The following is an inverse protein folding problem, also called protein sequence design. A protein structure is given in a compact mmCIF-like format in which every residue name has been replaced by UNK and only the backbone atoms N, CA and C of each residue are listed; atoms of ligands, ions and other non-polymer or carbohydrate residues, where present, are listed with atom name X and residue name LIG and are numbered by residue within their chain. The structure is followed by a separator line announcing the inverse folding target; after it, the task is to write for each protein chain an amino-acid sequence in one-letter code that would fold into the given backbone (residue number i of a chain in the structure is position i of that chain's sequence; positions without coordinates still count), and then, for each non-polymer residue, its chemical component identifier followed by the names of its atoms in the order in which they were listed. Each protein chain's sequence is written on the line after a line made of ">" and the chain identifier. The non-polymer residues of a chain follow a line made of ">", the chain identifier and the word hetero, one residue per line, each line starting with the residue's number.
data_IF_711600008168
#
_entry.id   IF_711600008168
#
_cell.length_a   1.000
_cell.length_b   1.000
_cell.length_c   1.000
_cell.angle_alpha   90.00
_cell.angle_beta   90.00
_cell.angle_gamma   90.00
#
_symmetry.space_group_name_H-M   'P 1'
#
loop_
_entity.id
_entity.type
_entity.pdbx_description
1 polymer ?
#
# COMPACT_ATOMS: atom_id res chain seq x y z
N UNK A 1 9.61 0.06 16.59
CA UNK A 1 8.54 0.87 15.86
C UNK A 1 7.14 1.57 16.71
N UNK A 2 6.72 0.93 17.41
CA UNK A 2 5.37 1.70 18.05
C UNK A 2 5.76 2.82 18.92
N UNK A 3 7.03 2.66 19.63
CA UNK A 3 7.27 3.54 20.97
C UNK A 3 7.92 4.65 20.69
N UNK A 4 8.49 4.65 19.01
CA UNK A 4 8.53 6.06 18.74
C UNK A 4 7.37 7.13 17.80
N UNK A 5 6.71 6.52 17.22
CA UNK A 5 5.31 7.07 16.95
C UNK A 5 4.69 7.65 18.39
N UNK A 6 4.74 6.43 19.38
CA UNK A 6 3.96 7.21 20.47
C UNK A 6 4.17 8.55 21.32
N UNK A 7 5.64 8.09 21.48
CA UNK A 7 6.47 9.24 21.77
C UNK A 7 6.61 10.54 20.60
N UNK A 8 6.52 10.67 19.66
CA UNK A 8 6.03 11.97 18.67
C UNK A 8 4.70 12.24 18.94
N UNK A 9 3.68 11.44 19.26
CA UNK A 9 2.49 11.59 19.61
C UNK A 9 2.40 12.45 20.90
N UNK A 10 3.50 12.01 21.92
CA UNK A 10 3.65 12.73 23.43
C UNK A 10 4.07 14.25 23.16
N UNK A 11 5.06 14.36 22.23
CA UNK A 11 6.01 15.64 22.31
C UNK A 11 5.00 16.27 21.84
N UNK A 12 4.09 16.02 20.27
CA UNK A 12 3.23 16.92 19.68
C UNK A 12 2.05 17.39 20.50
N UNK A 13 1.65 16.43 21.27
CA UNK A 13 0.63 16.54 22.46
C UNK A 13 1.38 17.73 23.09
N UNK A 14 2.42 17.98 24.26
CA UNK A 14 2.77 18.44 24.59
C UNK A 14 2.85 19.95 24.15
N UNK A 15 3.86 20.16 23.12
CA UNK A 15 4.19 21.10 22.18
C UNK A 15 2.49 21.77 21.80
N UNK A 16 1.30 21.36 21.31
CA UNK A 16 0.28 21.75 21.07
C UNK A 16 -0.61 21.97 23.24
N UNK A 17 -0.31 21.44 23.81
CA UNK A 17 -0.67 21.50 25.51
C UNK A 17 -0.06 22.95 25.61
N UNK A 18 1.31 23.22 25.63
CA UNK A 18 1.83 24.62 25.85
C UNK A 18 1.59 25.59 25.44
N UNK A 19 1.50 25.40 23.46
CA UNK A 19 1.02 26.55 23.06
C UNK A 19 -0.19 27.00 23.49
N UNK A 20 -1.51 26.34 23.45
CA UNK A 20 -2.36 26.06 24.14
C UNK A 20 -2.64 27.28 25.64
N UNK A 21 -1.80 27.03 26.38
CA UNK A 21 -1.46 27.47 28.21
C UNK A 21 -1.08 29.20 27.56
N UNK A 22 0.02 28.88 26.80
CA UNK A 22 0.76 30.01 26.36
C UNK A 22 0.16 31.55 25.80
N UNK A 23 -0.63 30.84 24.82
CA UNK A 23 -1.83 31.48 24.08
C UNK A 23 -2.91 31.55 24.06
N UNK A 24 -3.33 31.57 25.21
CA UNK A 24 -4.69 32.58 25.85
C UNK A 24 -5.08 33.74 25.68
N UNK A 25 -4.11 34.81 25.47
CA UNK A 25 -4.04 36.16 25.12
C UNK A 25 -5.19 36.25 24.37
N UNK A 26 -6.27 37.02 24.12
CA UNK A 26 -6.96 38.11 23.09
C UNK A 26 -7.10 39.01 22.04
N UNK A 27 -6.83 37.92 20.50
CA UNK A 27 -6.31 38.94 19.40
C UNK A 27 -7.79 39.23 19.01
N UNK A 28 -7.39 40.56 18.25
CA UNK A 28 -8.30 41.54 17.77
C UNK A 28 -8.48 40.50 15.88
N UNK A 29 -9.48 39.60 15.38
CA UNK A 29 -9.35 39.17 14.41
C UNK A 29 -10.22 40.28 13.38
N UNK A 30 -10.02 40.53 12.39
CA UNK A 30 -10.39 41.85 11.98
C UNK A 30 -10.76 40.59 10.28
N UNK A 31 -12.26 40.01 10.11
CA UNK A 31 -12.25 39.27 9.60
C UNK A 31 -13.25 40.10 8.36
N UNK A 32 -14.19 41.23 8.25
CA UNK A 32 -15.01 41.38 7.61
C UNK A 32 -14.31 42.83 7.43
N UNK A 33 -14.65 44.33 6.73
CA UNK A 33 -14.29 45.73 7.10
C UNK A 33 -15.25 46.21 8.52
N UNK A 34 -14.71 46.60 9.22
CA UNK A 34 -15.88 47.37 10.17
C UNK A 34 -15.93 46.47 11.48
N UNK A 35 -15.87 45.28 11.20
CA UNK A 35 -16.12 44.18 12.27
C UNK A 35 -15.07 43.22 12.46
N UNK A 36 -14.98 43.14 14.04
CA UNK A 36 -13.74 42.76 15.02
C UNK A 36 -13.98 41.85 15.91
N UNK A 37 -13.60 40.83 15.66
CA UNK A 37 -13.95 39.54 16.94
C UNK A 37 -12.72 39.26 17.73
N UNK A 38 -12.83 39.51 18.91
CA UNK A 38 -11.82 38.83 19.87
C UNK A 38 -12.24 37.76 20.30
N UNK A 39 -10.74 36.75 19.43
CA UNK A 39 -11.05 35.42 19.70
C UNK A 39 -9.51 35.51 20.40
N UNK A 40 -8.97 34.32 21.41
CA UNK A 40 -7.99 33.95 22.13
C UNK A 40 -7.27 33.22 21.00
N UNK A 41 -6.12 33.06 20.89
CA UNK A 41 -4.94 32.91 19.60
C UNK A 41 -4.58 31.69 19.33
N UNK A 42 -5.07 30.77 20.63
CA UNK A 42 -5.11 29.23 20.74
C UNK A 42 -6.33 29.05 19.69
N UNK A 43 -7.52 29.51 19.60
CA UNK A 43 -8.66 29.25 18.79
C UNK A 43 -8.35 29.07 17.41
N UNK A 44 -7.87 30.68 17.03
CA UNK A 44 -7.43 30.62 15.60
C UNK A 44 -6.16 29.48 15.06
N UNK A 45 -5.27 29.72 15.84
CA UNK A 45 -4.39 28.19 15.77
C UNK A 45 -5.42 26.81 15.93
N UNK A 46 -5.65 26.85 16.39
CA UNK A 46 -6.76 25.14 16.08
C UNK A 46 -7.11 25.17 15.04
N UNK A 47 -7.93 26.22 14.44
CA UNK A 47 -9.08 26.14 13.55
C UNK A 47 -7.78 25.79 11.90
N UNK A 48 -7.11 26.73 12.10
CA UNK A 48 -6.18 26.70 10.98
C UNK A 48 -5.10 25.22 11.30
N UNK A 49 -4.86 24.85 12.03
CA UNK A 49 -4.11 23.45 12.38
C UNK A 49 -5.46 22.57 11.51
N UNK A 50 -6.47 22.32 12.36
CA UNK A 50 -7.63 21.37 11.72
C UNK A 50 -7.47 21.50 9.68
N UNK A 51 -7.53 22.63 9.56
CA UNK A 51 -7.70 23.15 7.89
C UNK A 51 -6.52 22.47 7.50
N UNK A 52 -5.07 22.61 8.36
CA UNK A 52 -3.73 22.33 7.69
C UNK A 52 -4.06 20.21 7.54
N UNK A 53 -4.44 20.22 8.89
CA UNK A 53 -4.25 18.95 8.84
C UNK A 53 -5.47 18.06 8.05
N UNK A 54 -6.33 18.52 7.52
CA UNK A 54 -7.47 18.01 6.79
C UNK A 54 -6.25 17.80 5.03
N UNK A 55 -5.91 18.92 5.05
CA UNK A 55 -4.81 19.29 3.49
C UNK A 55 -4.30 18.28 3.50
N UNK A 56 -3.43 17.87 4.88
CA UNK A 56 -2.32 16.89 5.04
C UNK A 56 -2.92 15.61 4.57
N UNK A 57 -3.84 15.29 5.26
CA UNK A 57 -4.57 14.03 4.83
C UNK A 57 -4.85 13.48 3.50
N UNK A 58 -5.22 14.32 2.86
CA UNK A 58 -5.94 14.81 1.18
C UNK A 58 -4.39 14.74 0.72
N UNK A 59 -3.10 15.23 1.06
CA UNK A 59 -2.10 15.46 0.17
C UNK A 59 -1.72 13.60 0.30
N UNK A 60 -1.57 12.70 1.56
CA UNK A 60 -1.42 11.62 1.64
C UNK A 60 -2.20 10.60 0.63
N UNK A 61 -3.36 10.72 0.52
CA UNK A 61 -4.68 10.07 0.05
C UNK A 61 -4.02 10.12 -1.04
N UNK A 62 -3.54 10.93 -1.43
CA UNK A 62 -3.00 10.87 -3.66
C UNK A 62 -2.00 9.91 -3.73
N UNK A 63 -0.92 9.86 -2.31
CA UNK A 63 0.31 9.31 -2.44
C UNK A 63 -0.43 7.96 -2.11
N UNK A 64 -1.12 7.61 -1.22
CA UNK A 64 -2.45 5.70 -1.02
C UNK A 64 -2.78 5.57 -2.01
N UNK A 65 -3.17 6.11 -2.85
CA UNK A 65 -4.01 5.82 -4.12
C UNK A 65 -3.08 5.27 -5.42
N UNK A 66 -2.07 5.87 -5.62
CA UNK A 66 -0.97 5.90 -6.76
C UNK A 66 -0.03 4.36 -5.85
N UNK A 67 0.32 4.31 -4.76
CA UNK A 67 0.66 3.16 -4.15
C UNK A 67 -0.07 1.91 -4.22
N UNK A 68 -1.68 1.98 -4.06
CA UNK A 68 -2.45 0.77 -4.25
C UNK A 68 -2.32 0.52 -5.50
N UNK A 69 -2.42 1.20 -6.82
CA UNK A 69 -2.20 1.09 -8.14
C UNK A 69 -0.99 0.35 -8.85
N UNK A 70 0.23 0.60 -8.18
CA UNK A 70 1.24 0.08 -7.93
C UNK A 70 1.33 -1.92 -7.51
N UNK A 71 0.81 -1.51 -6.79
CA UNK A 71 0.66 -3.07 -6.39
C UNK A 71 -0.09 -4.37 -7.04
N UNK A 72 -1.59 -3.23 -7.16
CA UNK A 72 -2.34 -4.25 -8.22
C UNK A 72 -1.77 -4.59 -9.22
N UNK A 73 -0.74 -3.80 -9.79
CA UNK A 73 -0.18 -4.16 -11.11
C UNK A 73 1.00 -4.85 -11.19
N UNK A 74 1.79 -4.76 -9.89
CA UNK A 74 2.69 -6.34 -9.68
C UNK A 74 2.25 -7.20 -9.26
N UNK A 75 0.89 -7.80 -8.60
CA UNK A 75 0.26 -8.56 -8.34
C UNK A 75 -0.18 -8.78 -9.96
N UNK A 76 -0.84 -8.46 -10.66
CA UNK A 76 -1.59 -8.78 -12.37
C UNK A 76 0.62 -9.41 -12.64
N UNK A 77 1.30 -8.98 -12.59
CA UNK A 77 2.37 -9.51 -13.31
C UNK A 77 3.18 -10.70 -13.03
N UNK A 78 2.96 -10.94 -11.50
CA UNK A 78 2.62 -11.92 -10.77
C UNK A 78 2.53 -13.01 -11.45
N UNK A 79 0.77 -13.08 -11.25
CA UNK A 79 -0.29 -13.82 -11.93
C UNK A 79 0.43 -14.21 -13.23
N UNK A 80 0.39 -13.57 -13.76
CA UNK A 80 0.67 -13.82 -15.61
C UNK A 80 2.22 -14.70 -15.61
N UNK A 81 3.05 -14.19 -14.59
CA UNK A 81 4.41 -14.84 -14.71
C UNK A 81 4.54 -16.39 -14.16
N UNK A 82 3.50 -16.41 -13.63
CA UNK A 82 3.36 -17.60 -12.40
C UNK A 82 1.81 -18.91 -13.69
N UNK A 83 1.17 -17.87 -13.78
CA UNK A 83 0.43 -18.71 -15.10
C UNK A 83 1.25 -19.16 -16.41
N UNK A 84 2.21 -18.22 -16.85
CA UNK A 84 2.97 -18.90 -18.13
C UNK A 84 3.63 -19.66 -17.81
N UNK A 85 4.37 -20.06 -16.77
CA UNK A 85 5.21 -20.84 -15.81
C UNK A 85 4.64 -22.31 -15.81
N UNK A 86 3.51 -22.32 -15.12
CA UNK A 86 2.79 -23.49 -15.69
C UNK A 86 2.44 -23.85 -16.82
N UNK A 87 2.21 -22.93 -17.51
CA UNK A 87 1.84 -23.32 -18.69
C UNK A 87 3.21 -24.44 -19.38
N UNK A 88 4.19 -23.70 -18.89
CA UNK A 88 5.64 -24.22 -20.12
C UNK A 88 5.67 -25.80 -19.12
N UNK A 89 5.65 -26.18 -18.18
CA UNK A 89 5.70 -26.91 -17.40
C UNK A 89 4.72 -27.98 -17.41
N UNK A 90 3.45 -27.60 -18.13
CA UNK A 90 2.22 -28.73 -18.32
C UNK A 90 2.82 -29.14 -20.06
N UNK A 91 3.14 -28.08 -20.73
CA UNK A 91 3.29 -28.50 -21.97
C UNK A 91 4.76 -29.03 -22.53
N UNK A 92 6.10 -29.30 -21.33
CA UNK A 92 7.06 -30.12 -21.25
C UNK A 92 6.83 -31.23 -20.74
N UNK A 93 5.76 -31.47 -19.62
CA UNK A 93 5.25 -32.71 -18.83
C UNK A 93 4.59 -33.59 -20.03
N UNK A 94 3.64 -32.83 -21.01
CA UNK A 94 3.02 -33.64 -22.26
C UNK A 94 4.19 -34.01 -22.80
N UNK A 95 4.78 -33.52 -23.88
CA UNK A 95 6.07 -34.06 -24.43
C UNK A 95 6.91 -35.17 -24.15
N UNK A 96 7.77 -34.81 -22.63
CA UNK A 96 8.37 -35.87 -21.74
C UNK A 96 7.24 -36.90 -21.49
N UNK A 97 6.06 -37.42 -21.30
CA UNK A 97 5.60 -38.38 -21.28
C UNK A 97 4.86 -39.34 -22.95
N UNK A 98 5.01 -38.02 -23.63
CA UNK A 98 4.67 -38.89 -25.11
C UNK A 98 5.92 -39.91 -25.63
N UNK A 99 7.14 -38.97 -25.10
CA UNK A 99 8.25 -40.03 -25.61
C UNK A 99 8.51 -40.85 -24.48
N UNK A 100 8.63 -40.99 -23.50
CA UNK A 100 7.68 -41.77 -22.43
C UNK A 100 7.57 -43.27 -23.07
N UNK A 101 5.94 -42.81 -23.80
CA UNK A 101 5.21 -44.15 -23.90
C UNK A 101 5.25 -44.56 -25.21
N UNK A 102 5.90 -43.81 -26.41
CA UNK A 102 7.22 -44.09 -27.49
C UNK A 102 7.86 -45.01 -27.41
N UNK A 103 8.77 -45.28 -26.45
CA UNK A 103 10.09 -45.94 -26.71
C UNK A 103 9.48 -47.34 -25.68
N UNK A 104 8.34 -47.37 -24.62
CA UNK A 104 7.83 -48.44 -24.01
C UNK A 104 7.35 -49.22 -24.96
N UNK A 105 6.39 -48.87 -25.99
CA UNK A 105 5.56 -49.93 -26.61
C UNK A 105 7.07 -50.56 -28.19
N UNK A 106 7.85 -50.15 -28.07
CA UNK A 106 9.12 -50.95 -29.32
C UNK A 106 9.90 -51.77 -28.49
N UNK A 107 9.94 -51.80 -27.23
CA UNK A 107 10.59 -53.02 -26.36
C UNK A 107 9.85 -53.87 -25.60
N UNK A 108 8.27 -54.13 -25.37
CA UNK A 108 7.39 -54.67 -25.55
C UNK A 108 6.96 -55.61 -26.42
N UNK A 109 6.68 -55.33 -27.48
CA UNK A 109 6.71 -55.91 -28.91
C UNK A 109 7.82 -56.85 -29.89
N UNK A 110 9.38 -56.42 -29.23
CA UNK A 110 10.66 -57.49 -29.14
C UNK A 110 10.63 -58.71 -28.53
N UNK A 111 10.07 -58.39 -27.71
CA UNK A 111 10.16 -59.99 -26.40
C UNK A 111 9.08 -60.90 -26.29
N UNK A 112 7.93 -60.43 -27.53
CA UNK A 112 6.87 -61.38 -27.52
C UNK A 112 7.35 -62.00 -28.80
N UNK A 113 7.90 -61.81 -29.70
CA UNK A 113 8.27 -62.51 -30.87
C UNK A 113 9.83 -63.08 -30.89
N UNK A 114 10.16 -64.00 -29.64
CA UNK A 114 11.04 -64.22 -29.29
C UNK A 114 11.06 -65.71 -29.17
N UNK A 115 9.45 -66.32 -28.65
CA UNK A 115 9.19 -67.71 -28.15
C UNK A 115 8.35 -68.41 -29.05
N UNK A 116 8.50 -68.39 -30.77
CA UNK A 116 7.90 -69.23 -31.48
C UNK A 116 8.65 -70.08 -31.53
#
# INVERSE_FOLDING_TARGET
>A
MKIIYTLIKIVVLLALLLLAVSNTQLITFNYLPGQMLNLPLIVLLLIFFIIGAVFGVFAMFGRLLRLRSKVNQLQVKIDKQTKAASQSVHTETLATNAGVNGQNHSEEQKVNNQHG
#
